data_IF_895681616955
#
_entry.id   IF_895681616955
#
_cell.length_a   1.000
_cell.length_b   1.000
_cell.length_c   1.000
_cell.angle_alpha   90.00
_cell.angle_beta   90.00
_cell.angle_gamma   90.00
#
_symmetry.space_group_name_H-M   'P 1'
#
loop_
_entity.id
_entity.type
_entity.pdbx_description
1 polymer ?
#
# COMPACT_ATOMS: atom_id res chain seq x y z
N UNK A 1 -22.43 4.01 -77.57
CA UNK A 1 -23.90 3.90 -77.61
C UNK A 1 -24.68 3.74 -76.08
N UNK A 2 -24.89 4.79 -75.95
CA UNK A 2 -26.35 5.38 -75.31
C UNK A 2 -27.44 4.39 -74.74
N UNK A 3 -27.28 4.59 -73.70
CA UNK A 3 -28.92 4.90 -73.76
C UNK A 3 -29.27 5.68 -72.05
N UNK A 4 -29.55 6.96 -71.99
CA UNK A 4 -29.83 7.36 -70.68
C UNK A 4 -31.66 7.02 -70.57
N UNK A 5 -32.02 6.76 -69.49
CA UNK A 5 -33.71 6.86 -69.13
C UNK A 5 -33.75 7.43 -67.85
N UNK A 6 -34.08 8.93 -67.97
CA UNK A 6 -34.71 9.50 -66.63
C UNK A 6 -36.06 8.92 -66.22
N UNK A 7 -36.47 8.93 -65.01
CA UNK A 7 -37.86 8.74 -64.86
C UNK A 7 -37.75 9.95 -63.55
N UNK A 8 -38.87 10.55 -63.31
CA UNK A 8 -39.41 11.70 -62.72
C UNK A 8 -39.87 11.57 -61.63
N UNK A 9 -40.10 11.68 -60.57
CA UNK A 9 -41.29 12.18 -59.59
C UNK A 9 -41.75 11.09 -58.59
N UNK A 10 -41.16 11.61 -56.85
CA UNK A 10 -42.42 11.59 -56.61
C UNK A 10 -42.19 11.89 -55.35
N UNK A 11 -42.34 13.19 -54.51
CA UNK A 11 -42.21 14.01 -53.25
C UNK A 11 -43.09 12.96 -52.17
N UNK A 12 -42.49 12.02 -51.32
CA UNK A 12 -43.92 12.16 -50.34
C UNK A 12 -42.50 12.51 -49.13
N UNK A 13 -43.33 13.82 -48.33
CA UNK A 13 -42.35 13.96 -47.31
C UNK A 13 -42.87 13.39 -45.86
N UNK A 14 -41.75 12.55 -45.41
CA UNK A 14 -42.02 11.79 -43.98
C UNK A 14 -41.23 12.61 -43.09
N UNK A 15 -42.04 13.28 -42.48
CA UNK A 15 -41.36 14.20 -41.16
C UNK A 15 -40.71 13.54 -39.53
N UNK A 16 -39.89 12.98 -40.24
CA UNK A 16 -38.97 11.92 -39.02
C UNK A 16 -38.55 13.29 -37.91
N UNK A 17 -39.80 12.95 -37.33
CA UNK A 17 -39.37 13.82 -35.33
C UNK A 17 -38.28 12.78 -35.01
N UNK A 18 -37.29 13.59 -34.71
CA UNK A 18 -36.10 12.67 -33.96
C UNK A 18 -35.95 12.89 -32.86
N UNK A 19 -36.41 12.13 -32.19
CA UNK A 19 -36.71 12.70 -30.40
C UNK A 19 -35.42 11.93 -30.18
N UNK A 20 -34.36 13.50 -29.87
CA UNK A 20 -33.06 13.06 -29.21
C UNK A 20 -33.25 12.92 -27.64
N UNK A 21 -33.37 11.59 -27.31
CA UNK A 21 -33.53 11.14 -26.20
C UNK A 21 -32.23 11.67 -25.17
N UNK A 22 -31.72 12.85 -24.96
CA UNK A 22 -30.41 12.65 -24.28
C UNK A 22 -30.64 12.00 -22.83
N UNK A 23 -29.76 11.18 -22.87
CA UNK A 23 -29.83 10.18 -21.74
C UNK A 23 -28.64 10.82 -20.84
N UNK A 24 -28.80 12.37 -20.16
CA UNK A 24 -27.92 12.58 -18.86
C UNK A 24 -27.78 11.40 -17.81
N UNK A 25 -26.65 11.27 -18.06
CA UNK A 25 -26.11 10.23 -17.22
C UNK A 25 -25.40 11.02 -16.24
N UNK A 26 -26.36 11.44 -15.22
CA UNK A 26 -25.90 11.86 -13.88
C UNK A 26 -24.58 11.12 -13.27
N UNK A 27 -23.31 11.22 -13.23
CA UNK A 27 -22.48 10.85 -12.27
C UNK A 27 -22.64 10.92 -11.15
N UNK A 28 -23.19 10.40 -10.26
CA UNK A 28 -23.50 10.60 -8.52
C UNK A 28 -22.13 9.98 -8.55
N UNK A 29 -21.29 11.45 -8.19
CA UNK A 29 -20.05 11.14 -7.50
C UNK A 29 -20.92 10.84 -6.02
N UNK A 30 -20.32 9.59 -5.45
CA UNK A 30 -20.29 9.20 -4.47
C UNK A 30 -19.14 9.70 -3.75
N UNK A 31 -19.40 10.89 -2.82
CA UNK A 31 -18.35 11.45 -1.92
C UNK A 31 -18.17 10.02 -1.25
N UNK A 32 -17.54 9.19 -1.00
CA UNK A 32 -16.96 8.38 0.12
C UNK A 32 -16.24 8.81 1.08
N UNK A 33 -17.70 9.67 2.14
CA UNK A 33 -16.92 10.33 3.35
C UNK A 33 -15.73 9.84 3.90
N UNK A 34 -14.44 10.06 3.86
CA UNK A 34 -13.78 9.96 4.75
C UNK A 34 -13.97 10.09 6.14
N UNK A 35 -14.41 9.15 6.95
CA UNK A 35 -14.88 8.97 7.83
C UNK A 35 -13.61 8.82 8.87
N UNK A 36 -13.13 9.92 9.23
CA UNK A 36 -11.83 9.84 10.05
C UNK A 36 -12.07 9.35 11.58
N UNK A 37 -10.88 8.33 11.78
CA UNK A 37 -11.32 7.51 12.99
C UNK A 37 -11.49 8.79 14.39
N UNK A 38 -13.15 8.31 14.63
CA UNK A 38 -13.03 9.10 15.84
C UNK A 38 -12.42 8.67 17.00
N UNK A 39 -10.57 9.32 17.25
CA UNK A 39 -10.15 8.65 18.11
C UNK A 39 -10.97 9.04 19.64
N UNK A 40 -11.38 7.99 20.45
CA UNK A 40 -12.28 8.53 21.84
C UNK A 40 -10.81 7.60 22.46
N UNK A 41 -10.37 8.71 23.15
CA UNK A 41 -9.29 8.40 24.18
C UNK A 41 -9.97 7.53 25.59
N UNK A 42 -8.98 6.46 25.84
CA UNK A 42 -9.44 5.42 26.65
C UNK A 42 -8.95 6.47 27.70
N UNK A 43 -10.54 6.61 28.79
CA UNK A 43 -10.39 6.87 29.60
C UNK A 43 -9.58 6.56 31.34
N UNK A 44 -9.20 4.54 30.74
CA UNK A 44 -7.81 4.28 31.62
C UNK A 44 -6.50 4.24 31.16
N UNK A 45 -5.91 5.09 30.34
CA UNK A 45 -4.73 4.89 30.10
C UNK A 45 -4.42 4.60 28.24
N UNK A 46 -3.20 4.50 28.18
CA UNK A 46 -3.07 3.93 26.69
C UNK A 46 -3.57 2.55 26.16
N UNK A 47 -3.96 2.01 25.35
CA UNK A 47 -4.32 0.46 24.76
C UNK A 47 -3.32 -0.19 24.93
N UNK A 48 -3.49 -1.02 25.53
CA UNK A 48 -2.54 -2.77 25.66
C UNK A 48 -2.68 -3.51 24.09
N UNK A 49 -1.54 -3.52 23.75
CA UNK A 49 -1.48 -3.98 22.50
C UNK A 49 -0.70 -5.40 22.20
N UNK A 50 -0.53 -5.72 23.66
CA UNK A 50 0.08 -7.28 24.29
C UNK A 50 -0.72 -8.77 23.42
N UNK A 51 0.30 -8.95 22.54
CA UNK A 51 -0.99 -10.22 22.17
C UNK A 51 -0.12 -11.24 21.03
N UNK A 52 -0.86 -11.48 19.97
CA UNK A 52 -0.36 -12.33 18.49
C UNK A 52 -1.19 -11.60 17.80
N UNK A 53 -0.51 -11.03 16.88
CA UNK A 53 -1.50 -10.43 15.76
C UNK A 53 -0.65 -10.90 14.04
N UNK A 54 -1.44 -10.41 12.90
CA UNK A 54 -1.18 -10.70 11.89
C UNK A 54 -1.87 -9.46 10.86
N UNK A 55 -0.60 -9.27 9.80
CA UNK A 55 -1.63 -8.22 8.95
C UNK A 55 -2.14 -8.89 7.55
N UNK A 56 -3.23 -8.69 7.68
CA UNK A 56 -4.47 -9.20 6.81
C UNK A 56 -4.40 -8.21 5.64
N UNK A 57 -3.45 -7.84 4.84
CA UNK A 57 -3.89 -7.25 3.64
C UNK A 57 -2.70 -7.90 2.24
N UNK A 58 -2.60 -7.28 1.25
CA UNK A 58 -1.85 -6.74 0.35
C UNK A 58 -0.34 -6.15 0.43
N UNK A 59 -0.85 -5.29 1.43
CA UNK A 59 0.49 -4.27 1.71
C UNK A 59 1.59 -5.25 1.88
N UNK A 60 2.24 -6.15 2.40
CA UNK A 60 3.25 -7.27 2.06
C UNK A 60 3.69 -7.20 1.00
N UNK A 61 3.21 -6.98 -0.23
CA UNK A 61 3.61 -7.11 -1.84
C UNK A 61 3.83 -5.67 -2.46
N UNK A 62 2.65 -4.77 -2.37
CA UNK A 62 2.35 -3.32 -2.57
C UNK A 62 1.63 -2.32 -1.72
N UNK A 63 2.17 -1.23 -1.77
CA UNK A 63 1.40 -0.10 -0.76
C UNK A 63 0.22 0.54 -1.38
N UNK A 64 0.77 0.57 -2.83
CA UNK A 64 -0.36 1.12 -4.01
C UNK A 64 -1.11 -0.21 -4.44
N UNK A 65 -2.60 -0.43 -4.92
CA UNK A 65 -3.20 -0.62 -5.49
C UNK A 65 -2.84 -1.01 -6.75
N UNK A 66 -2.51 -2.25 -7.55
CA UNK A 66 -2.27 -2.80 -8.57
C UNK A 66 -2.94 -4.29 -9.08
N UNK A 67 -2.89 -4.40 -10.14
CA UNK A 67 -3.79 -5.66 -10.76
C UNK A 67 -2.66 -6.86 -10.54
N UNK A 68 -3.48 -7.89 -10.75
CA UNK A 68 -2.14 -9.32 -10.44
C UNK A 68 -1.96 -9.46 -11.57
N UNK A 69 -0.53 -9.82 -11.25
CA UNK A 69 0.54 -10.20 -12.16
C UNK A 69 1.48 -11.72 -12.27
N UNK A 70 2.10 -11.65 -13.61
CA UNK A 70 2.59 -13.02 -13.03
C UNK A 70 4.59 -12.28 -12.17
N UNK A 71 4.56 -13.44 -11.96
CA UNK A 71 6.28 -13.49 -10.79
C UNK A 71 6.87 -13.46 -12.18
N UNK A 72 8.15 -12.61 -11.85
CA UNK A 72 9.19 -12.89 -13.00
C UNK A 72 9.88 -14.09 -13.14
N UNK A 73 9.84 -15.02 -12.22
CA UNK A 73 10.60 -16.77 -11.95
C UNK A 73 9.39 -17.33 -13.01
N UNK A 74 9.92 -17.93 -13.82
CA UNK A 74 8.98 -18.93 -14.59
C UNK A 74 8.91 -20.14 -14.33
N UNK A 75 9.61 -20.56 -12.96
CA UNK A 75 9.65 -21.82 -12.86
C UNK A 75 8.51 -22.71 -11.80
N UNK A 76 7.67 -21.12 -11.24
CA UNK A 76 6.52 -21.50 -10.54
C UNK A 76 5.17 -21.52 -11.18
N UNK A 77 4.52 -22.72 -11.39
CA UNK A 77 3.72 -22.41 -12.60
C UNK A 77 1.88 -22.71 -11.30
N UNK A 78 1.06 -21.47 -12.26
CA UNK A 78 -0.41 -21.65 -11.76
C UNK A 78 -0.54 -20.75 -10.57
N UNK A 79 -1.40 -20.55 -9.54
CA UNK A 79 -1.21 -19.19 -8.79
C UNK A 79 -0.01 -19.41 -8.03
N UNK A 80 0.92 -20.21 -7.52
CA UNK A 80 2.16 -19.87 -6.58
C UNK A 80 2.99 -19.09 -7.32
N UNK A 81 2.39 -19.12 -9.03
CA UNK A 81 3.59 -18.21 -9.64
C UNK A 81 2.93 -16.39 -10.09
N UNK A 82 1.82 -16.18 -9.07
CA UNK A 82 1.19 -14.98 -8.96
C UNK A 82 1.38 -13.91 -8.33
N UNK A 83 1.70 -12.73 -8.77
CA UNK A 83 1.54 -11.67 -7.59
C UNK A 83 -0.16 -11.67 -7.71
N UNK A 84 -0.63 -11.40 -6.35
CA UNK A 84 -2.14 -11.37 -6.30
C UNK A 84 -2.40 -9.70 -6.50
N UNK A 85 -3.38 -9.29 -7.02
CA UNK A 85 -3.64 -8.05 -6.79
C UNK A 85 -3.54 -7.50 -5.36
N UNK A 86 -3.21 -6.12 -5.52
CA UNK A 86 -3.27 -5.06 -4.46
C UNK A 86 -4.49 -4.46 -4.13
N UNK A 87 -5.13 -4.40 -2.68
CA UNK A 87 -5.75 -3.81 -2.76
C UNK A 87 -6.01 -2.43 -1.85
N UNK A 88 -4.73 -2.26 -1.55
CA UNK A 88 -4.34 -1.14 -0.63
C UNK A 88 -5.37 0.33 -1.53
N UNK A 89 -5.10 1.30 -0.11
CA UNK A 89 -6.54 2.59 -1.06
C UNK A 89 -4.88 4.03 0.12
N UNK A 90 -4.81 4.51 -1.30
CA UNK A 90 -4.10 5.56 -0.43
C UNK A 90 -4.49 6.96 -0.18
N UNK A 91 -4.79 7.61 0.81
CA UNK A 91 -5.70 7.87 0.83
C UNK A 91 -5.20 9.29 0.54
N UNK A 92 -5.51 10.22 -0.26
CA UNK A 92 -5.28 10.93 -1.03
C UNK A 92 -4.58 10.97 -2.46
N UNK A 93 -4.60 9.86 -3.19
CA UNK A 93 -3.74 9.60 -4.02
C UNK A 93 -2.61 8.55 -4.15
N UNK A 94 -1.74 8.81 -4.97
CA UNK A 94 -0.12 8.24 -5.01
C UNK A 94 0.31 8.48 -4.06
N UNK A 95 1.43 7.74 -3.36
CA UNK A 95 2.29 8.26 -2.34
C UNK A 95 3.16 9.18 -2.75
N UNK A 96 3.44 9.84 -2.26
CA UNK A 96 4.60 12.07 -2.19
C UNK A 96 5.71 11.20 -2.21
N UNK A 97 6.02 10.55 -3.32
CA UNK A 97 7.69 10.42 -2.87
C UNK A 97 8.26 11.71 -3.43
N UNK A 98 9.58 11.59 -2.94
CA UNK A 98 10.69 12.86 -3.46
C UNK A 98 11.09 12.22 -5.08
N UNK A 99 11.50 13.24 -5.83
CA UNK A 99 11.93 12.36 -6.91
C UNK A 99 12.90 11.82 -7.15
N UNK A 100 13.71 12.06 -6.23
CA UNK A 100 15.04 10.81 -6.58
C UNK A 100 14.64 9.65 -5.75
N UNK A 101 13.59 9.02 -4.73
CA UNK A 101 13.13 7.98 -3.98
C UNK A 101 12.53 7.86 -4.85
N UNK A 102 11.66 8.31 -5.93
CA UNK A 102 10.40 7.79 -6.70
C UNK A 102 11.84 7.35 -8.03
N UNK A 103 12.81 7.71 -8.47
CA UNK A 103 13.32 7.15 -9.18
C UNK A 103 13.99 5.73 -8.57
N UNK A 104 14.34 5.51 -7.27
CA UNK A 104 14.80 4.60 -6.72
C UNK A 104 14.05 3.51 -6.86
N UNK A 105 13.00 3.77 -6.60
CA UNK A 105 11.75 2.89 -6.26
C UNK A 105 11.31 2.17 -7.85
N UNK A 106 11.38 3.01 -8.67
CA UNK A 106 11.17 2.64 -10.26
C UNK A 106 12.21 1.64 -10.76
N UNK A 107 13.47 2.19 -10.10
CA UNK A 107 14.40 1.10 -10.70
C UNK A 107 14.09 -0.06 -9.99
N UNK A 108 14.05 -0.28 -8.72
CA UNK A 108 14.35 -1.62 -7.25
C UNK A 108 12.63 -2.45 -8.16
N UNK A 109 11.57 -1.81 -8.60
CA UNK A 109 10.31 -2.33 -9.02
C UNK A 109 10.81 -3.21 -10.49
N UNK A 110 11.71 -2.43 -11.31
CA UNK A 110 12.14 -3.33 -12.83
C UNK A 110 12.89 -4.47 -12.61
N UNK A 111 13.73 -4.40 -10.93
CA UNK A 111 14.17 -5.69 -10.69
C UNK A 111 14.51 -6.30 -9.45
N UNK A 112 12.97 -6.08 -8.94
CA UNK A 112 12.86 -6.40 -7.93
C UNK A 112 13.41 -7.74 -7.33
N UNK A 113 12.74 -8.89 -8.13
CA UNK A 113 13.57 -10.19 -7.68
C UNK A 113 14.94 -10.49 -7.33
N UNK A 114 16.27 -9.53 -8.15
CA UNK A 114 16.95 -9.56 -7.80
C UNK A 114 17.22 -8.38 -6.73
N UNK A 115 16.82 -7.43 -6.43
CA UNK A 115 17.04 -6.38 -5.50
C UNK A 115 16.54 -6.22 -4.27
N UNK A 116 15.59 -6.68 -4.16
CA UNK A 116 14.09 -7.00 -2.92
C UNK A 116 15.15 -7.52 -2.11
N UNK A 117 15.83 -6.85 -0.82
CA UNK A 117 15.84 -7.58 0.42
C UNK A 117 15.23 -8.93 0.48
N UNK A 118 14.22 -9.00 0.69
CA UNK A 118 13.37 -10.07 1.28
C UNK A 118 13.50 -11.32 0.04
N UNK A 119 13.58 -10.70 -0.98
CA UNK A 119 13.70 -11.82 -2.00
C UNK A 119 14.79 -12.31 -1.66
N UNK A 120 16.43 -11.84 -1.28
CA UNK A 120 17.65 -11.92 -0.86
C UNK A 120 17.57 -12.86 0.58
N UNK A 121 16.56 -12.95 1.31
CA UNK A 121 16.73 -13.69 2.22
C UNK A 121 17.05 -12.49 3.76
N UNK A 122 16.95 -11.22 3.45
CA UNK A 122 17.43 -10.11 4.52
C UNK A 122 16.35 -10.10 4.85
N UNK A 123 15.91 -8.99 5.88
CA UNK A 123 14.70 -8.36 6.37
C UNK A 123 14.62 -7.28 5.71
N UNK A 124 13.39 -7.09 5.74
CA UNK A 124 13.24 -5.62 4.37
C UNK A 124 13.16 -4.42 5.28
N UNK A 125 13.10 -4.61 6.48
CA UNK A 125 13.33 -3.10 7.84
C UNK A 125 11.84 -2.74 8.09
N UNK A 126 12.03 -1.70 8.41
CA UNK A 126 10.86 -1.05 9.01
C UNK A 126 10.43 0.16 7.67
N UNK A 127 9.36 0.36 7.68
CA UNK A 127 8.14 -0.12 7.71
C UNK A 127 7.48 -1.46 7.51
N UNK A 128 8.19 -2.09 6.52
CA UNK A 128 7.54 -2.86 5.64
C UNK A 128 7.48 -4.28 6.65
N UNK A 129 8.59 -4.49 7.15
CA UNK A 129 7.92 -5.82 8.41
C UNK A 129 7.11 -5.52 9.14
N UNK A 130 6.38 -4.64 9.29
CA UNK A 130 4.67 -4.37 9.97
C UNK A 130 3.72 -5.26 9.26
N UNK A 131 3.79 -5.00 8.25
CA UNK A 131 2.83 -5.09 6.87
C UNK A 131 2.90 -6.62 6.51
N UNK A 132 4.24 -7.40 6.61
CA UNK A 132 4.29 -8.40 5.99
C UNK A 132 3.24 -9.69 6.57
N UNK A 133 2.55 -10.78 5.88
CA UNK A 133 1.73 -11.71 6.06
C UNK A 133 2.09 -12.38 6.89
N UNK A 134 3.20 -12.48 8.07
CA UNK A 134 3.56 -13.33 8.63
C UNK A 134 2.90 -12.87 10.35
N UNK A 135 2.86 -13.56 11.20
CA UNK A 135 2.71 -13.24 12.74
C UNK A 135 3.42 -12.89 13.54
N UNK A 136 2.87 -12.03 14.22
CA UNK A 136 3.90 -10.95 15.52
C UNK A 136 3.68 -10.89 16.81
N UNK A 137 4.46 -11.32 17.52
CA UNK A 137 4.29 -10.32 19.03
C UNK A 137 4.40 -9.67 19.53
N UNK A 138 3.48 -9.05 20.20
CA UNK A 138 3.51 -7.72 20.85
C UNK A 138 3.48 -7.85 22.27
N UNK A 139 5.06 -7.48 22.99
CA UNK A 139 5.05 -7.30 24.36
C UNK A 139 4.87 -5.58 24.94
N UNK A 140 4.34 -5.06 25.67
CA UNK A 140 4.12 -4.01 26.32
C UNK A 140 4.73 -4.21 27.50
N UNK A 141 5.22 -2.70 27.59
CA UNK A 141 5.29 -2.29 29.11
C UNK A 141 5.47 -0.54 29.30
N UNK A 142 5.44 -0.23 30.14
CA UNK A 142 5.66 1.48 30.47
C UNK A 142 6.78 1.92 29.50
N UNK A 143 7.67 1.40 29.92
CA UNK A 143 9.03 1.55 28.96
C UNK A 143 9.49 1.18 28.06
N UNK A 144 8.78 -0.03 27.15
CA UNK A 144 9.59 -0.51 25.97
C UNK A 144 7.98 -1.39 25.72
N UNK A 145 7.82 -1.33 24.34
CA UNK A 145 6.94 -2.13 23.28
C UNK A 145 8.33 -3.05 22.61
N UNK A 146 7.87 -4.27 22.92
CA UNK A 146 9.01 -4.96 21.86
C UNK A 146 8.13 -6.10 21.23
N UNK A 147 8.81 -6.05 20.13
CA UNK A 147 8.01 -6.54 18.78
C UNK A 147 8.51 -7.90 18.20
N UNK A 148 8.64 -8.90 18.53
CA UNK A 148 8.69 -10.23 17.80
C UNK A 148 7.88 -10.81 16.55
N UNK A 149 8.86 -10.39 15.57
CA UNK A 149 8.29 -11.23 14.07
C UNK A 149 8.84 -12.54 13.63
N UNK A 150 7.87 -13.65 13.35
CA UNK A 150 8.13 -14.39 12.80
C UNK A 150 9.27 -14.56 11.50
N UNK A 151 8.65 -13.38 10.70
CA UNK A 151 9.02 -13.01 9.44
C UNK A 151 10.82 -12.53 9.85
N UNK A 152 11.62 -13.49 9.03
CA UNK A 152 13.26 -13.04 9.19
C UNK A 152 13.72 -13.37 10.69
N UNK A 153 12.87 -13.96 11.26
CA UNK A 153 13.33 -14.08 12.87
C UNK A 153 13.78 -13.08 13.52
N UNK A 154 13.26 -12.26 13.60
CA UNK A 154 13.77 -10.33 14.00
C UNK A 154 12.93 -9.90 15.06
N UNK A 155 13.21 -8.99 15.70
CA UNK A 155 12.69 -8.40 16.78
C UNK A 155 13.27 -6.33 16.85
N UNK A 156 12.18 -5.62 17.33
CA UNK A 156 12.10 -3.99 17.50
C UNK A 156 11.20 -3.86 19.03
N UNK A 157 12.80 -3.09 19.57
CA UNK A 157 12.31 -2.45 20.74
C UNK A 157 11.94 -1.07 20.67
N UNK A 158 10.42 -0.67 20.77
CA UNK A 158 9.98 0.70 20.79
C UNK A 158 9.96 1.40 22.15
N UNK A 159 11.23 2.60 22.21
CA UNK A 159 11.70 2.42 23.62
C UNK A 159 10.60 4.18 23.79
N UNK A 160 10.31 3.62 24.90
CA UNK A 160 9.09 4.87 25.18
C UNK A 160 9.66 5.77 26.23
N UNK A 161 9.23 7.02 25.92
CA UNK A 161 9.20 8.58 25.71
C UNK A 161 10.92 8.59 26.89
N UNK A 162 11.40 7.98 25.93
CA UNK A 162 13.11 8.67 25.73
C UNK A 162 13.54 9.99 24.97
N UNK A 163 14.58 10.13 25.35
CA UNK A 163 14.97 11.71 25.03
C UNK A 163 15.55 11.36 24.12
N UNK A 164 14.99 11.65 22.61
CA UNK A 164 15.45 11.74 21.20
C UNK A 164 17.43 11.34 20.92
N UNK A 165 17.43 9.77 20.80
CA UNK A 165 18.86 9.85 20.65
C UNK A 165 18.70 8.42 19.27
N UNK A 166 19.74 9.20 19.05
CA UNK A 166 19.44 8.13 17.25
C UNK A 166 20.98 6.81 17.60
N UNK A 167 21.11 5.74 16.96
CA UNK A 167 21.75 4.96 17.22
C UNK A 167 23.16 4.73 16.24
N UNK A 168 24.09 4.53 17.67
CA UNK A 168 25.43 4.79 16.74
C UNK A 168 25.87 4.02 15.24
N UNK A 169 25.11 3.10 14.98
CA UNK A 169 24.90 1.93 13.90
C UNK A 169 23.72 2.24 13.07
N UNK A 170 23.94 2.11 11.68
CA UNK A 170 22.43 1.61 11.22
C UNK A 170 22.26 0.19 11.29
N UNK A 171 20.30 -0.22 11.14
CA UNK A 171 20.40 -1.04 11.45
C UNK A 171 19.43 -1.59 10.06
N UNK A 172 18.90 -2.57 10.15
CA UNK A 172 17.57 -3.00 9.35
C UNK A 172 16.41 -2.34 10.04
N UNK A 173 16.29 -2.87 11.20
CA UNK A 173 15.13 -2.01 11.93
C UNK A 173 15.06 -0.63 12.76
N UNK A 174 16.39 -0.21 12.74
CA UNK A 174 16.39 0.82 12.93
C UNK A 174 16.66 1.26 14.12
N UNK A 175 16.68 2.51 14.99
CA UNK A 175 16.39 2.97 16.28
C UNK A 175 14.93 3.62 16.40
N UNK A 176 14.37 2.92 17.18
CA UNK A 176 12.76 3.42 17.51
C UNK A 176 12.51 4.07 18.61
N UNK A 177 12.27 5.16 18.75
CA UNK A 177 11.23 5.80 19.52
C UNK A 177 9.76 6.30 20.11
N UNK A 178 9.28 5.88 20.72
CA UNK A 178 7.86 5.23 20.43
C UNK A 178 6.95 6.85 22.08
N UNK A 179 6.03 7.27 21.63
CA UNK A 179 5.10 7.75 22.44
C UNK A 179 3.59 7.75 22.33
N UNK A 180 2.74 7.64 23.30
CA UNK A 180 1.04 7.65 22.91
C UNK A 180 1.02 8.94 22.94
N UNK A 181 -0.22 9.00 21.42
CA UNK A 181 -1.12 10.71 21.77
C UNK A 181 -2.48 9.75 21.41
N UNK A 182 -3.00 10.03 22.91
CA UNK A 182 -4.65 9.37 23.23
C UNK A 182 -4.33 7.87 22.88
N UNK A 183 -5.06 7.34 21.64
CA UNK A 183 -4.96 6.14 21.72
C UNK A 183 -3.96 5.49 20.76
N UNK A 184 -3.08 6.39 20.15
CA UNK A 184 -2.06 6.08 19.04
C UNK A 184 -0.59 6.18 19.10
N UNK A 185 -0.36 4.76 19.10
CA UNK A 185 1.22 4.82 18.88
C UNK A 185 1.82 5.36 17.99
N UNK A 186 2.96 6.73 17.77
CA UNK A 186 3.81 6.86 17.32
C UNK A 186 5.34 6.67 17.15
N UNK A 187 5.25 6.38 16.41
CA UNK A 187 7.09 5.47 16.79
C UNK A 187 7.65 6.41 15.40
N UNK A 188 8.53 7.30 16.20
CA UNK A 188 9.82 7.54 15.37
C UNK A 188 11.12 7.01 15.15
N UNK A 189 11.45 6.58 14.00
CA UNK A 189 12.87 5.55 13.41
C UNK A 189 14.04 6.57 12.34
N UNK A 190 14.62 5.70 13.69
CA UNK A 190 16.49 6.55 12.66
C UNK A 190 17.02 5.40 12.57
N UNK A 191 18.32 5.91 12.41
CA UNK A 191 19.66 5.19 12.25
C UNK A 191 19.20 3.72 11.39
N UNK A 192 18.13 3.49 10.76
CA UNK A 192 17.80 2.90 9.30
C UNK A 192 19.02 2.90 8.38
N UNK A 193 19.23 1.45 7.82
CA UNK A 193 20.16 0.82 6.88
C UNK A 193 19.65 1.48 5.61
N UNK A 194 20.31 1.92 4.70
CA UNK A 194 19.92 2.90 3.35
C UNK A 194 18.90 1.34 2.44
N UNK A 195 19.58 0.15 2.67
CA UNK A 195 19.35 -1.04 1.71
C UNK A 195 17.60 -1.36 2.59
N UNK A 196 17.12 -0.56 3.56
CA UNK A 196 15.56 -0.88 3.80
C UNK A 196 14.56 -0.74 2.91
N UNK A 197 13.80 -1.66 2.10
CA UNK A 197 12.59 -1.13 1.02
C UNK A 197 11.34 -0.54 2.16
N UNK A 198 10.10 0.14 1.58
CA UNK A 198 9.14 0.62 1.85
C UNK A 198 8.12 -0.38 1.49
N UNK A 199 8.33 -0.95 0.39
CA UNK A 199 7.34 -1.90 -0.16
C UNK A 199 8.22 -2.63 -0.73
N UNK A 200 7.72 -4.05 -1.69
CA UNK A 200 8.40 -4.83 -2.83
C UNK A 200 8.22 -4.07 -4.08
N UNK A 201 8.19 -3.32 -4.31
CA UNK A 201 8.52 -2.07 -5.22
C UNK A 201 9.36 -1.05 -5.76
#
# INVERSE_FOLDING_TARGET
MSYCRTISHIAVGFLVMSVLMTCSQESSESSVAVVEPVMIPSENGPPDLSGIWQALGSAGWDLEGHTASKMPVTRVIGAHGGIPAGTSVVIGGDIPYLPNALETRNANRADWANLDPAAKCYIPGIPRLTYMPAPLQILQTDTEIFIAYEWGSNSRSIFMDRPGTSAPLPSWMGYSLGKWIGDTLVGDVTSQMPDTWFDAA
#
